data_IF_126133174671
#
_entry.id   IF_126133174671
#
_cell.length_a   1.000
_cell.length_b   1.000
_cell.length_c   1.000
_cell.angle_alpha   90.00
_cell.angle_beta   90.00
_cell.angle_gamma   90.00
#
_symmetry.space_group_name_H-M   'P 1'
#
loop_
_entity.id
_entity.type
_entity.pdbx_description
1 polymer ?
#
# COMPACT_ATOMS: atom_id res chain seq x y z
N UNK A 1 -74.27 -19.86 8.72
CA UNK A 1 -72.97 -19.29 8.92
C UNK A 1 -72.17 -20.94 9.66
N UNK A 2 -70.87 -20.63 9.25
CA UNK A 2 -70.23 -21.67 8.74
C UNK A 2 -70.04 -23.46 9.87
N UNK A 3 -70.10 -24.38 8.78
CA UNK A 3 -69.21 -26.00 9.53
C UNK A 3 -68.06 -25.53 9.22
N UNK A 4 -67.59 -26.14 10.38
CA UNK A 4 -65.91 -26.11 10.93
C UNK A 4 -66.10 -27.85 10.10
N UNK A 5 -65.59 -28.27 8.90
CA UNK A 5 -64.89 -29.45 8.64
C UNK A 5 -63.38 -29.54 8.68
N UNK A 6 -63.04 -30.14 9.63
CA UNK A 6 -61.44 -30.55 10.34
C UNK A 6 -61.33 -31.32 8.51
N UNK A 7 -60.27 -30.75 7.88
CA UNK A 7 -59.34 -31.29 6.26
C UNK A 7 -58.46 -32.75 7.19
N UNK A 8 -59.11 -33.83 6.52
CA UNK A 8 -57.69 -34.62 7.33
C UNK A 8 -56.73 -34.74 6.44
N UNK A 9 -55.90 -34.74 7.04
CA UNK A 9 -54.57 -34.86 6.61
C UNK A 9 -54.14 -36.59 5.57
N UNK A 10 -53.68 -35.97 4.19
CA UNK A 10 -53.39 -37.18 3.30
C UNK A 10 -52.25 -37.71 3.76
N UNK A 11 -52.64 -38.55 3.88
CA UNK A 11 -50.85 -39.66 4.37
C UNK A 11 -49.98 -39.76 2.97
N UNK A 12 -48.85 -39.34 3.75
CA UNK A 12 -47.74 -39.40 2.68
C UNK A 12 -47.43 -40.56 1.46
N UNK A 13 -47.20 -39.83 -0.02
CA UNK A 13 -46.86 -40.65 -1.31
C UNK A 13 -45.85 -42.19 -0.76
N UNK A 14 -46.41 -43.00 -0.94
CA UNK A 14 -45.57 -44.54 -1.27
C UNK A 14 -44.08 -44.06 -1.90
N UNK A 15 -42.99 -44.89 -1.35
CA UNK A 15 -41.67 -44.70 -1.66
C UNK A 15 -42.27 -44.87 -3.66
N UNK A 16 -43.09 -46.11 -4.21
CA UNK A 16 -42.99 -46.39 -5.53
C UNK A 16 -43.92 -45.22 -6.06
N UNK A 17 -44.44 -44.48 -5.53
CA UNK A 17 -45.21 -43.01 -6.10
C UNK A 17 -43.68 -41.75 -6.11
N UNK A 18 -43.00 -41.80 -5.39
CA UNK A 18 -41.87 -41.14 -5.57
C UNK A 18 -40.83 -41.55 -6.64
N UNK A 19 -41.02 -43.24 -6.88
CA UNK A 19 -39.83 -43.54 -7.94
C UNK A 19 -40.18 -43.02 -9.17
N UNK A 20 -41.63 -43.53 -9.77
CA UNK A 20 -42.04 -42.80 -10.81
C UNK A 20 -42.05 -42.02 -10.95
N UNK A 21 -41.96 -40.71 -10.30
CA UNK A 21 -42.15 -39.84 -10.41
C UNK A 21 -40.88 -38.94 -10.75
N UNK A 22 -39.08 -39.63 -9.91
CA UNK A 22 -38.24 -39.29 -10.56
C UNK A 22 -37.78 -39.85 -11.77
N UNK A 23 -38.06 -40.91 -12.19
CA UNK A 23 -38.29 -41.71 -13.63
C UNK A 23 -38.46 -41.29 -14.46
N UNK A 24 -39.38 -39.88 -14.53
CA UNK A 24 -40.25 -38.77 -15.27
C UNK A 24 -39.37 -38.00 -15.62
N UNK A 25 -38.08 -37.21 -14.91
CA UNK A 25 -37.47 -36.13 -15.06
C UNK A 25 -36.52 -36.71 -16.66
N UNK A 26 -36.73 -35.71 -17.32
CA UNK A 26 -36.02 -35.46 -18.77
C UNK A 26 -34.35 -36.13 -18.00
N UNK A 27 -33.71 -37.46 -18.39
CA UNK A 27 -32.31 -36.94 -17.82
C UNK A 27 -31.37 -35.96 -18.91
N UNK A 28 -31.06 -35.15 -17.62
CA UNK A 28 -30.17 -34.10 -18.58
C UNK A 28 -28.97 -34.81 -19.16
N UNK A 29 -29.14 -35.44 -20.25
CA UNK A 29 -27.64 -35.89 -20.90
C UNK A 29 -27.46 -34.27 -21.53
N UNK A 30 -25.93 -33.88 -21.14
CA UNK A 30 -25.17 -33.20 -21.07
C UNK A 30 -24.86 -32.59 -20.32
N UNK A 31 -23.26 -32.64 -20.54
CA UNK A 31 -22.34 -31.86 -19.83
C UNK A 31 -22.28 -30.62 -20.52
N UNK A 32 -23.41 -29.77 -19.21
CA UNK A 32 -23.33 -28.36 -19.16
C UNK A 32 -22.49 -27.51 -18.81
N UNK A 33 -21.53 -27.59 -19.93
CA UNK A 33 -19.92 -26.75 -19.52
C UNK A 33 -20.76 -25.42 -19.58
N UNK A 34 -21.05 -24.93 -18.19
CA UNK A 34 -21.59 -23.37 -17.87
C UNK A 34 -20.07 -22.57 -18.25
N UNK A 35 -20.04 -22.38 -19.32
CA UNK A 35 -18.39 -21.54 -19.45
C UNK A 35 -18.83 -20.06 -18.25
N UNK A 36 -17.66 -20.36 -17.69
CA UNK A 36 -18.12 -18.75 -16.62
C UNK A 36 -18.32 -17.93 -17.34
N UNK A 37 -19.88 -17.58 -17.34
CA UNK A 37 -19.46 -15.72 -18.41
C UNK A 37 -19.32 -14.37 -17.20
N UNK A 38 -18.10 -14.20 -17.51
CA UNK A 38 -17.85 -12.84 -16.65
C UNK A 38 -19.16 -11.78 -16.72
N UNK A 39 -19.64 -11.55 -15.41
CA UNK A 39 -20.71 -10.70 -15.75
C UNK A 39 -20.49 -9.43 -16.03
N UNK A 40 -21.08 -8.61 -16.96
CA UNK A 40 -20.76 -7.39 -17.65
C UNK A 40 -20.14 -6.21 -16.58
N UNK A 41 -19.56 -5.41 -16.83
CA UNK A 41 -19.29 -4.09 -15.66
C UNK A 41 -20.20 -3.46 -15.11
N UNK A 42 -19.96 -3.38 -13.99
CA UNK A 42 -21.27 -3.16 -13.34
C UNK A 42 -20.84 -1.62 -12.30
N UNK A 43 -21.33 -0.24 -12.92
CA UNK A 43 -20.83 0.87 -11.50
C UNK A 43 -21.29 0.24 -10.46
N UNK A 44 -22.59 0.17 -10.29
CA UNK A 44 -22.75 -0.47 -8.81
C UNK A 44 -22.14 -0.89 -7.81
N UNK A 45 -21.64 -1.94 -8.58
CA UNK A 45 -20.56 -3.30 -8.13
C UNK A 45 -18.99 -2.04 -8.15
N UNK A 46 -18.38 -1.63 -8.73
CA UNK A 46 -17.07 -0.63 -8.77
C UNK A 46 -17.10 0.06 -7.32
N UNK A 47 -18.22 1.00 -7.29
CA UNK A 47 -18.42 1.96 -6.40
C UNK A 47 -18.78 0.70 -4.56
N UNK A 48 -19.79 0.11 -4.82
CA UNK A 48 -19.61 -0.63 -3.52
C UNK A 48 -17.63 -1.61 -3.17
N UNK A 49 -17.20 -1.45 -4.12
CA UNK A 49 -15.69 -2.99 -3.91
C UNK A 49 -14.23 -1.60 -3.99
N UNK A 50 -14.97 -0.16 -4.21
CA UNK A 50 -13.63 1.08 -4.36
C UNK A 50 -13.22 1.08 -3.11
N UNK A 51 -13.86 0.79 -1.72
CA UNK A 51 -13.35 0.96 -0.62
C UNK A 51 -11.79 1.04 -0.17
N UNK A 52 -11.54 -0.59 -0.48
CA UNK A 52 -10.21 -0.88 0.00
C UNK A 52 -8.73 -0.36 -0.99
N UNK A 53 -9.13 0.16 -2.48
CA UNK A 53 -8.66 0.53 -3.15
C UNK A 53 -8.18 2.45 -2.98
N UNK A 54 -9.34 3.01 -2.25
CA UNK A 54 -9.34 4.28 -2.22
C UNK A 54 -8.67 4.37 -0.68
N UNK A 55 -8.66 3.69 0.17
CA UNK A 55 -8.37 3.88 1.38
C UNK A 55 -6.39 3.99 1.13
N UNK A 56 -6.13 2.76 0.54
CA UNK A 56 -4.80 2.52 0.05
C UNK A 56 -4.02 3.91 -0.57
N UNK A 57 -5.11 4.48 -1.36
CA UNK A 57 -4.77 5.54 -2.38
C UNK A 57 -4.37 6.82 -1.46
N UNK A 58 -5.00 6.73 -0.34
CA UNK A 58 -4.97 8.13 1.06
C UNK A 58 -3.98 8.00 1.65
N UNK A 59 -3.06 6.48 1.89
CA UNK A 59 -2.05 6.43 2.23
C UNK A 59 -1.35 6.39 1.53
N UNK A 60 -0.89 7.13 0.27
CA UNK A 60 -0.35 7.63 -0.93
C UNK A 60 -0.04 9.03 -0.74
N UNK A 61 -0.96 9.80 -0.41
CA UNK A 61 -0.97 11.16 -0.20
C UNK A 61 -0.88 11.64 1.08
N UNK A 62 0.00 10.86 2.11
CA UNK A 62 0.37 11.52 3.60
C UNK A 62 1.52 12.32 3.27
N UNK A 63 1.19 13.75 4.05
CA UNK A 63 2.41 14.43 3.90
C UNK A 63 3.70 14.38 3.51
N UNK A 64 3.89 12.89 4.39
CA UNK A 64 5.67 12.80 4.19
C UNK A 64 6.22 12.46 2.56
N UNK A 65 5.30 11.45 2.14
CA UNK A 65 5.73 11.04 0.65
C UNK A 65 5.41 12.62 -0.30
N UNK A 66 4.92 13.57 -0.07
CA UNK A 66 4.49 14.85 -0.71
C UNK A 66 5.12 15.69 -0.09
N UNK A 67 6.28 16.14 0.79
CA UNK A 67 7.19 16.41 1.09
C UNK A 67 8.54 16.18 0.86
N UNK A 68 8.80 14.57 0.47
CA UNK A 68 10.01 13.98 -0.34
C UNK A 68 9.93 14.28 -1.88
N UNK A 69 8.72 14.56 -2.50
CA UNK A 69 8.43 14.74 -3.80
C UNK A 69 8.52 16.36 -4.08
N UNK A 70 7.83 17.21 -2.85
CA UNK A 70 8.21 18.72 -3.32
C UNK A 70 9.46 19.11 -3.17
N UNK A 71 10.46 18.70 -2.12
CA UNK A 71 12.04 18.70 -2.33
C UNK A 71 12.34 18.36 -2.98
N UNK A 72 12.63 17.37 -3.88
CA UNK A 72 12.97 16.54 -5.36
C UNK A 72 12.58 17.13 -6.40
N UNK A 73 11.49 17.96 -6.05
CA UNK A 73 10.89 18.72 -7.20
C UNK A 73 11.87 20.40 -7.09
N UNK A 74 11.97 20.61 -5.85
CA UNK A 74 12.53 21.72 -5.77
C UNK A 74 14.17 22.02 -6.40
N UNK A 75 14.72 20.82 -6.18
CA UNK A 75 16.18 21.01 -6.18
C UNK A 75 16.36 20.68 -7.86
N UNK A 76 15.55 19.95 -8.55
CA UNK A 76 15.47 19.36 -10.06
C UNK A 76 14.13 19.69 -10.55
N UNK A 77 13.74 20.93 -10.06
CA UNK A 77 12.45 21.67 -10.74
C UNK A 77 11.59 20.63 -11.53
N UNK A 78 11.61 20.09 -12.38
CA UNK A 78 10.65 19.05 -12.76
C UNK A 78 11.64 17.68 -13.69
N UNK A 79 13.09 17.49 -13.91
CA UNK A 79 13.73 16.55 -14.35
C UNK A 79 13.79 14.99 -14.02
N UNK A 80 12.97 15.48 -12.29
CA UNK A 80 12.51 13.85 -11.84
C UNK A 80 11.05 13.60 -12.19
N UNK A 81 9.83 14.37 -12.99
CA UNK A 81 8.56 13.86 -12.94
C UNK A 81 8.10 12.64 -13.12
N UNK A 82 9.04 12.10 -14.60
CA UNK A 82 9.25 10.94 -15.16
C UNK A 82 9.43 9.61 -14.12
N UNK A 83 10.55 9.89 -13.39
CA UNK A 83 10.96 9.16 -12.14
C UNK A 83 9.43 8.63 -11.24
N UNK A 84 8.96 9.93 -10.39
CA UNK A 84 7.92 10.04 -9.65
C UNK A 84 7.04 9.10 -10.28
N UNK A 85 6.25 9.77 -11.73
CA UNK A 85 5.30 8.87 -12.44
C UNK A 85 5.92 7.49 -12.63
N UNK A 86 6.78 7.19 -12.76
CA UNK A 86 7.28 5.73 -12.81
C UNK A 86 7.42 4.50 -11.92
N UNK A 87 7.72 5.52 -10.62
CA UNK A 87 7.81 4.85 -9.19
C UNK A 87 6.21 4.95 -8.77
N UNK A 88 4.82 5.59 -8.78
CA UNK A 88 3.69 5.51 -8.29
C UNK A 88 2.93 4.48 -9.31
N UNK A 89 3.38 4.00 -10.63
CA UNK A 89 2.88 3.38 -11.41
C UNK A 89 3.17 1.90 -11.26
N UNK A 90 4.56 1.69 -10.36
CA UNK A 90 4.92 0.38 -10.49
C UNK A 90 4.17 0.36 -8.49
N UNK A 91 4.61 1.11 -8.03
CA UNK A 91 3.90 1.28 -6.36
C UNK A 91 2.28 0.79 -6.52
N UNK A 92 1.41 1.01 -7.78
CA UNK A 92 0.13 0.59 -8.05
C UNK A 92 0.40 -0.87 -8.26
N UNK A 93 1.00 -1.47 -9.36
CA UNK A 93 1.55 -2.53 -9.52
C UNK A 93 1.39 -3.58 -8.37
N UNK A 94 2.70 -3.12 -7.22
CA UNK A 94 2.54 -4.04 -6.50
C UNK A 94 1.84 -4.00 -5.15
N UNK A 95 0.61 -2.91 -5.21
CA UNK A 95 -0.77 -2.97 -4.85
C UNK A 95 -1.59 -3.77 -5.29
N UNK A 96 -1.86 -3.75 -6.52
CA UNK A 96 -2.71 -5.10 -6.82
C UNK A 96 -2.21 -6.65 -6.99
N UNK A 97 -0.95 -6.57 -6.99
CA UNK A 97 -0.64 -7.87 -6.40
C UNK A 97 -0.71 -8.32 -5.29
N UNK A 98 -0.63 -7.44 -4.17
CA UNK A 98 -0.52 -7.65 -2.62
C UNK A 98 -2.16 -8.44 -2.67
N UNK A 99 -3.50 -7.28 -3.49
CA UNK A 99 -4.72 -7.29 -3.29
C UNK A 99 -4.91 -8.62 -3.93
N UNK A 100 -4.35 -9.20 -4.69
CA UNK A 100 -4.39 -10.39 -6.01
C UNK A 100 -4.23 -11.06 -4.69
N UNK A 101 -3.17 -11.17 -4.37
CA UNK A 101 -2.44 -12.21 -3.25
C UNK A 101 -3.65 -12.38 -2.18
N UNK A 102 -4.33 -11.97 -1.59
CA UNK A 102 -5.59 -11.73 -0.49
C UNK A 102 -6.16 -12.32 -1.36
N UNK A 103 -6.94 -11.78 -2.55
CA UNK A 103 -8.29 -12.52 -3.03
C UNK A 103 -7.95 -13.81 -3.32
N UNK A 104 -6.87 -14.33 -3.77
CA UNK A 104 -6.36 -15.18 -4.06
C UNK A 104 -6.71 -16.74 -3.35
N UNK A 105 -5.69 -16.24 -2.15
CA UNK A 105 -5.56 -17.09 -0.81
C UNK A 105 -6.55 -16.89 0.21
N UNK A 106 -7.33 -15.89 0.38
CA UNK A 106 -8.01 -15.73 1.67
C UNK A 106 -6.99 -15.09 2.59
N UNK A 107 -6.39 -14.78 2.32
CA UNK A 107 -5.10 -14.86 3.41
C UNK A 107 -4.30 -13.47 3.33
N UNK A 108 -3.65 -12.69 4.49
CA UNK A 108 -2.86 -11.62 4.37
C UNK A 108 -1.35 -12.07 4.12
N UNK A 109 -0.97 -11.14 3.31
CA UNK A 109 0.61 -11.29 2.79
C UNK A 109 1.16 -11.51 4.76
N UNK A 110 1.22 -11.33 5.65
CA UNK A 110 1.98 -11.60 6.42
C UNK A 110 1.62 -12.80 7.24
N UNK A 111 0.37 -13.10 7.33
CA UNK A 111 0.22 -14.67 7.83
C UNK A 111 0.41 -15.69 6.38
N UNK A 112 0.69 -15.64 5.30
CA UNK A 112 1.71 -16.62 4.40
C UNK A 112 2.98 -16.32 4.71
N UNK A 113 3.67 -15.19 5.06
CA UNK A 113 5.04 -15.21 5.95
C UNK A 113 5.16 -15.50 7.05
N UNK A 114 4.13 -15.48 7.74
CA UNK A 114 3.99 -16.37 9.42
C UNK A 114 3.86 -17.50 9.16
N UNK A 115 3.41 -18.33 8.14
CA UNK A 115 3.10 -20.01 7.91
C UNK A 115 4.36 -20.32 7.35
N UNK A 116 4.73 -19.41 6.46
CA UNK A 116 6.39 -19.53 5.41
C UNK A 116 7.25 -20.17 5.98
N UNK A 117 8.13 -18.71 7.27
CA UNK A 117 9.17 -18.44 7.34
C UNK A 117 8.99 -19.42 8.77
N UNK A 118 10.59 -19.63 9.46
CA UNK A 118 10.53 -19.94 10.36
C UNK A 118 10.53 -18.66 11.51
N UNK A 119 10.10 -18.84 12.59
CA UNK A 119 9.57 -18.54 13.90
C UNK A 119 10.42 -16.86 14.06
N UNK A 120 11.96 -17.28 13.74
CA UNK A 120 12.83 -16.00 14.19
C UNK A 120 13.06 -14.78 12.67
N UNK A 121 12.70 -15.58 11.81
CA UNK A 121 12.86 -14.53 10.57
C UNK A 121 11.40 -13.98 10.59
N UNK A 122 10.25 -14.47 10.90
CA UNK A 122 8.80 -14.23 11.15
C UNK A 122 9.36 -12.73 12.18
N UNK A 123 9.65 -12.85 13.26
CA UNK A 123 9.91 -11.55 14.60
C UNK A 123 10.64 -11.01 13.67
N UNK A 124 11.54 -11.08 12.99
CA UNK A 124 12.55 -10.36 12.40
C UNK A 124 11.99 -9.59 11.69
N UNK A 125 11.29 -10.12 10.65
CA UNK A 125 10.25 -9.19 9.27
C UNK A 125 9.27 -8.28 10.19
N UNK A 126 8.65 -9.22 11.48
CA UNK A 126 7.65 -8.31 12.13
C UNK A 126 8.04 -6.79 12.65
N UNK A 127 9.30 -6.95 13.45
CA UNK A 127 9.92 -5.78 13.99
C UNK A 127 10.41 -4.66 12.64
N UNK A 128 10.73 -5.20 11.86
CA UNK A 128 10.95 -4.61 10.65
C UNK A 128 9.52 -3.42 9.75
N UNK A 129 8.89 -4.36 10.13
CA UNK A 129 7.30 -3.28 9.45
C UNK A 129 7.09 -2.40 10.83
N UNK A 130 6.83 -2.91 11.83
CA UNK A 130 6.22 -2.09 12.76
C UNK A 130 7.30 -0.62 13.01
N UNK A 131 8.12 -0.60 12.50
CA UNK A 131 9.44 0.17 12.65
C UNK A 131 9.03 1.09 11.45
N UNK A 132 8.43 0.68 10.71
CA UNK A 132 8.36 0.80 9.25
C UNK A 132 6.69 1.96 9.47
N UNK A 133 5.96 1.31 10.17
CA UNK A 133 4.55 2.07 10.89
C UNK A 133 4.88 3.24 11.18
N UNK A 134 5.59 3.01 12.55
CA UNK A 134 5.75 4.24 13.21
C UNK A 134 6.69 5.31 12.78
N UNK A 135 7.50 5.01 11.56
CA UNK A 135 8.28 6.30 10.92
C UNK A 135 7.44 7.10 9.95
N UNK A 136 6.02 6.09 9.19
CA UNK A 136 5.28 7.14 8.98
C UNK A 136 4.50 8.08 9.48
N UNK A 137 3.99 7.03 10.71
CA UNK A 137 3.23 8.14 11.60
C UNK A 137 3.81 9.22 12.47
N UNK A 138 5.35 8.95 12.75
CA UNK A 138 6.45 10.39 12.85
C UNK A 138 6.12 11.33 11.76
N UNK A 139 6.61 11.13 10.62
CA UNK A 139 6.20 12.03 9.25
C UNK A 139 5.28 12.58 9.47
N UNK A 140 3.74 11.76 9.53
CA UNK A 140 2.48 12.83 9.19
C UNK A 140 2.34 13.12 10.82
N UNK A 141 2.78 13.14 11.55
CA UNK A 141 2.79 14.43 13.20
C UNK A 141 3.82 15.40 12.52
N UNK A 142 4.92 15.21 12.19
CA UNK A 142 5.63 16.72 12.08
C UNK A 142 5.09 17.22 10.82
N UNK A 143 4.38 16.93 10.18
CA UNK A 143 4.06 17.63 8.49
C UNK A 143 2.56 18.31 9.01
N UNK A 144 1.82 17.57 9.99
CA UNK A 144 0.94 18.41 10.85
C UNK A 144 0.66 19.62 11.38
N UNK A 145 1.61 19.27 12.10
CA UNK A 145 2.33 20.33 13.13
C UNK A 145 2.96 21.53 12.57
N UNK A 146 4.04 20.98 11.43
CA UNK A 146 4.25 22.43 10.62
C UNK A 146 3.58 23.19 9.82
N UNK A 147 2.37 22.27 9.05
CA UNK A 147 1.88 22.94 8.18
C UNK A 147 0.83 24.15 9.04
N UNK A 148 0.00 23.45 10.12
CA UNK A 148 -0.81 24.07 10.92
C UNK A 148 0.08 25.39 11.95
N UNK A 149 1.19 25.30 12.02
CA UNK A 149 2.26 26.26 12.87
C UNK A 149 2.61 27.31 12.05
N UNK A 150 2.50 27.03 10.60
CA UNK A 150 2.80 27.72 9.76
C UNK A 150 1.66 28.85 9.24
N UNK A 151 0.62 27.94 8.96
CA UNK A 151 -0.85 28.39 8.87
C UNK A 151 -1.17 29.72 9.60
N UNK A 152 -0.80 29.14 11.16
CA UNK A 152 -1.15 30.40 12.37
C UNK A 152 -0.62 31.29 12.51
N UNK A 153 0.57 30.95 12.25
CA UNK A 153 1.81 32.35 12.74
C UNK A 153 1.72 33.24 11.85
N UNK A 154 1.14 32.63 10.09
CA UNK A 154 1.23 33.81 9.09
C UNK A 154 -0.33 35.13 9.55
N UNK A 155 -1.15 34.35 9.99
CA UNK A 155 -2.23 34.79 10.27
C UNK A 155 -2.61 35.86 11.35
N UNK A 156 -1.29 35.45 12.63
CA UNK A 156 -1.99 36.61 13.58
C UNK A 156 -0.80 37.52 13.16
N UNK A 157 0.13 37.14 12.92
CA UNK A 157 1.39 38.70 12.57
C UNK A 157 0.66 39.32 11.48
N UNK A 158 0.26 38.84 10.20
CA UNK A 158 -0.44 39.55 9.43
C UNK A 158 -1.68 40.17 9.48
N UNK A 159 -2.67 39.48 10.48
CA UNK A 159 -3.53 40.52 10.52
C UNK A 159 -3.51 41.80 11.54
N UNK A 160 -2.16 41.62 13.24
CA UNK A 160 -2.23 42.45 13.58
C UNK A 160 -1.01 43.81 12.96
N UNK A 161 -0.07 43.08 12.56
CA UNK A 161 0.92 44.27 11.21
C UNK A 161 -0.15 45.24 10.40
N UNK A 162 -1.10 44.71 9.65
CA UNK A 162 -2.23 45.16 8.73
C UNK A 162 -3.16 45.90 9.75
N UNK A 163 -3.47 46.03 10.63
CA UNK A 163 -4.20 46.82 11.28
C UNK A 163 -4.03 48.06 11.93
N UNK A 164 -2.50 48.22 12.05
CA UNK A 164 -2.08 49.16 12.46
C UNK A 164 -1.22 49.93 11.74
N UNK A 165 -1.39 49.58 10.42
CA UNK A 165 -1.12 50.15 9.05
C UNK A 165 -2.24 50.72 8.57
N UNK A 166 -3.35 50.28 8.47
CA UNK A 166 -4.71 50.62 7.71
C UNK A 166 -5.37 51.16 8.82
N UNK A 167 -5.41 51.33 10.15
CA UNK A 167 -6.23 52.11 10.93
C UNK A 167 -4.99 53.80 11.11
N UNK A 168 -3.79 53.26 10.93
CA UNK A 168 -2.77 54.70 11.00
C UNK A 168 -2.68 55.44 9.93
N UNK A 169 -2.80 55.02 8.67
CA UNK A 169 -2.21 55.27 7.30
C UNK A 169 -3.90 55.63 6.07
N UNK A 170 -4.53 54.70 6.75
CA UNK A 170 -5.90 54.84 5.49
C UNK A 170 -7.35 55.18 6.38
N UNK A 171 -7.61 54.95 6.95
CA UNK A 171 -8.81 55.51 8.54
C UNK A 171 -10.09 54.53 7.80
N UNK A 172 -9.39 53.04 7.15
CA UNK A 172 -10.48 52.46 6.74
C UNK A 172 -10.67 51.19 7.30
N UNK A 173 -11.68 51.11 8.20
CA UNK A 173 -12.26 49.89 9.13
C UNK A 173 -12.97 48.94 7.91
N UNK A 174 -11.65 47.98 7.56
CA UNK A 174 -12.69 46.81 6.96
C UNK A 174 -12.95 45.44 8.10
N UNK A 175 -13.86 44.49 8.26
CA UNK A 175 -13.77 43.35 8.44
C UNK A 175 -12.96 42.53 8.83
N UNK A 176 -12.32 41.72 9.97
CA UNK A 176 -11.34 41.12 10.12
C UNK A 176 -11.11 39.93 8.80
N UNK A 177 -12.33 39.33 9.06
CA UNK A 177 -12.42 38.11 7.72
C UNK A 177 -12.02 38.67 6.47
N UNK A 178 -12.35 39.88 6.11
CA UNK A 178 -12.61 40.06 4.60
C UNK A 178 -11.22 40.72 4.28
N UNK A 179 -10.23 41.06 5.49
CA UNK A 179 -9.11 41.61 5.56
C UNK A 179 -7.85 40.88 5.05
N UNK A 180 -8.16 39.63 5.77
CA UNK A 180 -7.48 38.34 6.02
C UNK A 180 -7.54 37.60 4.37
N UNK A 181 -8.45 37.55 4.16
CA UNK A 181 -8.86 37.00 2.38
C UNK A 181 -8.43 37.84 1.29
N UNK A 182 -8.44 38.92 2.11
CA UNK A 182 -7.47 40.23 0.61
C UNK A 182 -5.96 40.13 0.70
N UNK A 183 -5.86 40.15 2.12
CA UNK A 183 -4.04 40.40 2.13
C UNK A 183 -3.59 38.68 2.10
N UNK A 184 -4.45 37.25 2.27
CA UNK A 184 -3.94 36.41 1.81
C UNK A 184 -3.36 36.18 0.62
N UNK A 185 -4.88 36.38 -0.01
CA UNK A 185 -4.79 36.48 -1.62
C UNK A 185 -3.27 37.21 -2.49
N UNK A 186 -3.28 38.61 -1.76
CA UNK A 186 -2.76 38.96 -2.25
C UNK A 186 -1.37 38.78 -1.59
N UNK A 187 -0.98 38.02 -0.89
CA UNK A 187 0.62 37.86 -0.10
C UNK A 187 0.81 36.58 -1.08
N UNK A 188 -0.06 35.26 -0.66
CA UNK A 188 0.40 33.60 -1.61
C UNK A 188 0.06 33.70 -3.14
N UNK A 189 -0.73 34.91 -3.56
CA UNK A 189 -0.76 34.78 -4.85
C UNK A 189 0.65 34.75 -5.65
N UNK A 190 1.09 35.68 -5.16
CA UNK A 190 2.36 36.15 -5.83
C UNK A 190 3.34 35.13 -5.06
N UNK A 191 3.35 35.11 -4.36
CA UNK A 191 4.49 34.06 -3.49
C UNK A 191 4.88 32.75 -3.73
N UNK A 192 3.17 31.80 -4.37
CA UNK A 192 2.56 30.71 -4.87
C UNK A 192 3.51 30.86 -6.26
N UNK A 193 3.56 32.14 -7.22
CA UNK A 193 3.91 32.27 -8.21
C UNK A 193 5.32 32.46 -8.46
N UNK A 194 5.91 32.93 -7.48
CA UNK A 194 7.52 32.52 -7.36
C UNK A 194 7.86 31.98 -6.94
N UNK A 195 7.54 31.43 -5.94
CA UNK A 195 7.95 29.70 -5.28
C UNK A 195 7.84 29.40 -6.15
N UNK A 196 7.01 28.65 -7.47
CA UNK A 196 6.96 28.39 -8.54
C UNK A 196 8.18 28.08 -9.42
N UNK A 197 8.28 29.25 -9.43
CA UNK A 197 9.52 30.40 -10.51
C UNK A 197 10.98 30.16 -9.46
N UNK A 198 10.87 30.37 -8.72
CA UNK A 198 12.55 30.81 -7.64
C UNK A 198 12.21 29.78 -6.34
N UNK A 199 13.08 28.67 -5.90
CA UNK A 199 13.32 27.90 -4.75
C UNK A 199 14.72 28.31 -4.59
N UNK A 200 14.40 28.94 -3.16
CA UNK A 200 15.54 28.71 -2.12
C UNK A 200 15.40 29.07 -0.98
N UNK A 201 15.52 27.78 0.13
CA UNK A 201 16.35 27.70 1.47
C UNK A 201 14.96 28.11 2.65
N UNK A 202 14.26 27.36 3.51
CA UNK A 202 15.27 27.06 4.64
C UNK A 202 14.50 27.20 6.12
N UNK A 203 13.85 26.03 6.58
CA UNK A 203 13.72 25.44 7.96
C UNK A 203 14.37 23.85 7.67
N UNK A 204 14.82 23.49 8.96
CA UNK A 204 16.08 22.09 9.32
C UNK A 204 14.53 20.93 9.33
N UNK A 205 13.73 20.89 8.88
CA UNK A 205 12.64 19.59 8.51
C UNK A 205 13.63 18.55 8.24
N UNK A 206 14.46 18.94 6.80
CA UNK A 206 15.02 17.94 5.76
C UNK A 206 15.61 16.84 6.08
N UNK A 207 16.41 17.33 7.29
CA UNK A 207 17.34 15.82 7.63
C UNK A 207 16.52 14.79 8.78
N UNK A 208 15.71 15.24 9.34
CA UNK A 208 14.44 14.08 10.18
C UNK A 208 14.12 13.28 9.03
N UNK A 209 13.28 13.69 8.12
CA UNK A 209 12.66 13.28 6.75
C UNK A 209 13.48 12.43 6.11
N UNK A 210 14.72 12.82 5.64
CA UNK A 210 15.79 12.31 5.05
C UNK A 210 16.31 10.45 5.68
N UNK A 211 16.16 10.79 6.92
CA UNK A 211 17.04 9.36 8.35
C UNK A 211 15.31 8.66 8.16
N UNK A 212 14.20 9.21 8.26
CA UNK A 212 13.04 8.60 8.05
C UNK A 212 12.86 7.74 7.01
N UNK A 213 13.27 8.82 5.52
CA UNK A 213 13.40 7.73 4.35
C UNK A 213 13.97 6.96 3.97
N UNK A 214 16.03 6.81 4.45
CA UNK A 214 16.69 5.98 4.89
C UNK A 214 15.92 4.72 5.60
N UNK A 215 15.31 5.05 6.56
CA UNK A 215 15.26 3.77 7.55
C UNK A 215 13.70 3.06 6.68
N UNK A 216 13.02 3.59 6.23
CA UNK A 216 11.79 3.02 5.01
C UNK A 216 12.57 2.25 3.94
N UNK A 217 13.56 3.00 3.40
CA UNK A 217 14.28 2.32 2.10
C UNK A 217 14.77 1.15 2.69
N UNK A 218 15.74 0.91 3.78
CA UNK A 218 16.07 -0.52 4.60
C UNK A 218 15.15 -1.18 4.71
N UNK A 219 13.88 -0.66 4.71
CA UNK A 219 13.00 -1.98 4.97
C UNK A 219 12.03 -2.32 4.45
N UNK A 220 12.23 -1.58 2.79
CA UNK A 220 11.28 -2.08 1.55
C UNK A 220 11.53 -3.55 1.32
N UNK A 221 13.01 -4.11 0.91
CA UNK A 221 13.11 -5.13 0.72
C UNK A 221 12.21 -6.80 1.95
N UNK A 222 11.77 -6.62 2.65
CA UNK A 222 11.42 -7.25 3.74
C UNK A 222 9.78 -7.65 3.41
N UNK A 223 9.05 -6.72 2.49
CA UNK A 223 8.20 -6.26 2.14
C UNK A 223 7.99 -6.66 0.39
N UNK A 224 8.69 -6.50 -0.47
CA UNK A 224 8.55 -6.76 -1.71
C UNK A 224 9.28 -8.27 -1.91
N UNK A 225 10.42 -8.62 -1.33
CA UNK A 225 10.81 -9.82 -1.53
C UNK A 225 9.68 -11.05 -1.38
N UNK A 226 8.93 -10.91 -0.52
CA UNK A 226 7.70 -11.76 0.29
C UNK A 226 6.78 -12.34 -0.93
N UNK A 227 6.32 -10.96 -1.07
CA UNK A 227 5.35 -10.45 -2.14
C UNK A 227 5.41 -11.21 -3.42
N UNK A 228 6.80 -11.05 -3.80
CA UNK A 228 7.00 -11.30 -5.25
C UNK A 228 7.42 -12.79 -5.50
N UNK A 229 8.01 -12.93 -4.22
CA UNK A 229 8.51 -14.85 -4.15
C UNK A 229 6.93 -15.99 -4.12
N UNK A 230 5.83 -14.72 -3.25
CA UNK A 230 4.51 -16.03 -3.11
C UNK A 230 3.41 -15.69 -4.34
N UNK A 231 3.72 -14.41 -4.98
CA UNK A 231 3.09 -14.27 -6.53
C UNK A 231 3.84 -15.50 -7.39
N UNK A 232 5.10 -15.27 -7.84
CA UNK A 232 5.79 -16.26 -8.77
C UNK A 232 5.60 -17.70 -8.46
N UNK A 233 5.04 -18.16 -7.43
CA UNK A 233 4.49 -19.41 -7.45
C UNK A 233 3.09 -19.81 -7.71
N UNK A 234 3.54 -20.63 -8.66
CA UNK A 234 1.92 -21.21 -9.82
C UNK A 234 0.61 -21.69 -8.85
N UNK A 235 1.62 -22.82 -7.46
CA UNK A 235 0.75 -23.56 -6.74
C UNK A 235 0.21 -23.08 -5.86
N UNK A 236 0.70 -21.43 -5.18
CA UNK A 236 -0.40 -21.03 -4.32
C UNK A 236 -1.65 -19.99 -4.93
N UNK A 237 -0.87 -19.23 -6.29
CA UNK A 237 -2.15 -18.73 -6.62
C UNK A 237 -2.85 -19.39 -7.94
N UNK A 238 -2.87 -20.72 -8.01
CA UNK A 238 -3.92 -22.09 -8.50
C UNK A 238 -4.38 -21.37 -10.09
N UNK A 239 -4.96 -22.03 -10.57
CA UNK A 239 -5.32 -21.99 -11.87
C UNK A 239 -6.10 -20.26 -12.72
N UNK A 240 -5.98 -19.44 -11.44
CA UNK A 240 -6.70 -18.21 -12.03
C UNK A 240 -5.28 -17.39 -12.13
N UNK A 241 -4.18 -17.94 -12.02
CA UNK A 241 -2.99 -17.43 -12.06
C UNK A 241 -2.64 -17.12 -13.51
N UNK A 242 -3.27 -15.70 -14.08
CA UNK A 242 -3.24 -14.80 -15.63
C UNK A 242 -2.27 -14.03 -15.27
N UNK A 243 -0.58 -14.48 -15.29
CA UNK A 243 0.49 -13.59 -15.33
C UNK A 243 1.51 -13.67 -16.62
N UNK A 244 1.90 -12.87 -17.26
CA UNK A 244 2.67 -13.51 -18.47
C UNK A 244 4.01 -13.41 -17.47
N UNK A 245 4.88 -14.39 -18.31
CA UNK A 245 6.40 -14.14 -17.69
C UNK A 245 7.22 -12.46 -17.86
N UNK A 246 6.76 -12.04 -18.90
CA UNK A 246 7.24 -10.67 -18.93
C UNK A 246 6.91 -9.60 -18.14
N UNK A 247 5.60 -9.73 -17.31
CA UNK A 247 5.78 -8.89 -16.47
C UNK A 247 6.39 -9.07 -14.60
N UNK A 248 6.30 -10.50 -14.54
CA UNK A 248 7.29 -10.89 -13.65
C UNK A 248 8.76 -10.75 -13.27
N UNK A 249 9.15 -10.06 -15.05
CA UNK A 249 10.35 -9.55 -14.91
C UNK A 249 10.91 -8.49 -14.87
N UNK A 250 9.26 -7.43 -15.66
CA UNK A 250 9.49 -6.69 -15.40
C UNK A 250 9.39 -6.08 -14.03
N UNK A 251 9.10 -6.91 -12.81
CA UNK A 251 8.96 -6.61 -11.72
C UNK A 251 10.15 -7.00 -10.97
N UNK A 252 10.54 -7.69 -11.14
CA UNK A 252 12.14 -8.24 -10.28
C UNK A 252 13.05 -7.22 -11.65
N UNK A 253 13.09 -6.72 -12.31
CA UNK A 253 13.95 -5.66 -12.19
C UNK A 253 13.61 -4.29 -12.00
N UNK A 254 12.02 -3.92 -11.84
CA UNK A 254 12.08 -3.05 -10.97
C UNK A 254 12.14 -3.02 -9.97
N UNK A 255 12.22 -3.89 -8.97
CA UNK A 255 12.75 -4.68 -7.69
C UNK A 255 14.40 -4.37 -7.66
N UNK A 256 14.97 -4.61 -8.25
CA UNK A 256 16.31 -4.46 -8.02
C UNK A 256 16.69 -3.60 -8.83
N UNK A 257 16.37 -2.28 -9.47
CA UNK A 257 16.76 -0.87 -9.89
C UNK A 257 16.40 -0.05 -8.44
N UNK A 258 15.15 -0.40 -7.71
CA UNK A 258 14.85 -0.23 -6.82
C UNK A 258 16.08 -0.01 -5.61
N UNK A 259 16.28 -1.70 -5.18
CA UNK A 259 16.97 -1.67 -4.54
C UNK A 259 18.50 -1.27 -4.88
N UNK A 260 18.90 -1.10 -6.10
CA UNK A 260 19.85 -0.28 -6.51
C UNK A 260 20.06 1.36 -6.13
N UNK A 261 19.18 2.24 -6.08
CA UNK A 261 18.85 3.89 -6.08
C UNK A 261 18.18 3.77 -4.54
N UNK A 262 17.83 2.53 -3.25
CA UNK A 262 17.64 2.60 -1.97
C UNK A 262 19.09 2.52 -1.33
N UNK A 263 19.98 1.94 -2.09
CA UNK A 263 21.86 1.39 -1.80
C UNK A 263 22.17 2.97 -2.02
N UNK A 264 21.64 3.70 -2.48
CA UNK A 264 22.97 4.91 -3.19
C UNK A 264 22.35 5.75 -2.10
N UNK A 265 21.33 5.92 -1.73
CA UNK A 265 20.43 6.67 -0.68
C UNK A 265 20.89 6.73 0.61
N UNK A 266 20.71 5.42 0.97
CA UNK A 266 21.64 5.26 2.80
C UNK A 266 23.24 5.44 2.54
N UNK A 267 23.83 4.99 1.27
CA UNK A 267 25.42 4.91 1.15
C UNK A 267 25.42 6.50 1.40
N UNK A 268 25.28 7.62 0.69
CA UNK A 268 25.07 9.15 0.76
C UNK A 268 25.04 9.27 2.39
N UNK A 269 23.91 8.98 2.53
CA UNK A 269 23.28 9.42 4.12
C UNK A 269 24.24 9.33 5.37
N UNK A 270 24.64 7.71 5.04
CA UNK A 270 25.92 7.53 6.03
C UNK A 270 27.18 8.05 5.92
N UNK A 271 27.33 8.64 4.66
CA UNK A 271 28.88 9.55 4.24
C UNK A 271 28.99 10.83 4.74
N UNK A 272 27.67 11.49 4.37
CA UNK A 272 27.33 12.55 4.39
C UNK A 272 26.91 13.05 5.84
N UNK A 273 25.97 12.75 6.43
CA UNK A 273 25.23 12.43 7.45
C UNK A 273 25.84 12.58 9.33
N UNK A 274 26.72 11.48 9.02
CA UNK A 274 26.92 10.85 9.76
C UNK A 274 28.25 10.81 9.58
N UNK A 275 29.77 11.40 9.31
CA UNK A 275 30.47 11.73 8.96
C UNK A 275 31.56 10.57 9.44
N UNK A 276 31.51 9.28 9.21
CA UNK A 276 31.60 8.01 9.76
C UNK A 276 33.61 8.11 9.68
N UNK A 277 33.95 7.50 11.23
CA UNK A 277 34.87 7.33 11.04
C UNK A 277 35.19 5.71 10.76
N UNK A 278 36.34 5.48 10.58
CA UNK A 278 36.59 3.87 10.12
C UNK A 278 35.90 3.22 10.98
N UNK A 279 36.48 2.82 12.01
CA UNK A 279 35.77 1.97 13.14
C UNK A 279 34.14 1.89 12.55
N UNK A 280 33.54 3.39 12.38
CA UNK A 280 31.90 3.10 12.18
C UNK A 280 31.54 2.64 10.68
N UNK A 281 32.52 2.80 9.86
CA UNK A 281 32.45 1.73 8.63
C UNK A 281 32.30 0.28 8.74
N UNK A 282 33.19 -0.11 9.81
CA UNK A 282 33.56 -1.17 9.82
C UNK A 282 31.96 -2.34 10.47
N UNK A 283 31.19 -1.28 11.58
CA UNK A 283 30.59 -1.59 12.58
C UNK A 283 28.84 -1.92 11.27
N UNK A 284 29.26 -0.78 10.50
CA UNK A 284 27.82 -0.51 8.97
C UNK A 284 28.14 -2.03 8.48
N UNK A 285 29.37 -2.30 8.04
CA UNK A 285 29.70 -3.42 7.24
C UNK A 285 29.43 -4.63 7.98
N UNK A 286 29.93 -4.99 9.22
CA UNK A 286 28.50 -6.16 10.20
C UNK A 286 27.53 -5.66 9.43
N UNK A 287 26.98 -4.81 10.23
CA UNK A 287 25.35 -5.04 10.04
C UNK A 287 24.98 -4.99 8.58
N UNK A 288 25.82 -4.69 7.55
CA UNK A 288 24.94 -4.82 5.92
C UNK A 288 25.17 -6.56 5.66
N UNK A 289 26.44 -7.18 6.15
CA UNK A 289 26.45 -8.35 5.81
C UNK A 289 25.40 -9.21 6.36
N UNK A 290 24.80 -9.12 7.66
CA UNK A 290 23.67 -9.67 8.41
C UNK A 290 22.34 -9.53 7.75
N UNK A 291 22.27 -7.79 7.39
CA UNK A 291 20.87 -7.73 6.54
C UNK A 291 20.98 -8.43 5.11
N UNK A 292 21.94 -7.87 4.40
CA UNK A 292 21.55 -8.75 3.31
C UNK A 292 22.27 -10.74 3.46
N UNK A 293 22.32 -10.67 4.44
CA UNK A 293 22.12 -12.38 4.83
C UNK A 293 21.04 -12.95 4.67
N UNK A 294 19.96 -11.63 5.36
CA UNK A 294 18.81 -12.11 5.89
C UNK A 294 18.01 -12.15 4.62
N UNK A 295 18.20 -11.11 3.67
CA UNK A 295 17.58 -10.69 2.57
C UNK A 295 17.56 -11.62 1.50
N UNK A 296 18.77 -12.35 1.43
CA UNK A 296 19.51 -13.54 0.58
C UNK A 296 18.65 -14.71 1.03
N UNK A 297 18.21 -14.79 2.55
CA UNK A 297 17.35 -16.01 3.04
C UNK A 297 16.20 -15.61 2.15
N UNK A 298 15.19 -14.92 2.56
CA UNK A 298 14.10 -14.72 2.30
C UNK A 298 14.09 -14.92 0.29
N UNK A 299 15.33 -14.14 0.05
CA UNK A 299 15.12 -14.62 -1.98
C UNK A 299 15.46 -16.43 -2.41
N UNK A 300 16.22 -16.93 -1.22
CA UNK A 300 16.66 -18.40 -1.29
C UNK A 300 15.68 -19.21 -1.17
N UNK A 301 14.74 -18.83 0.39
CA UNK A 301 13.63 -19.36 0.97
C UNK A 301 12.89 -20.21 -0.03
N UNK A 302 12.16 -19.62 -0.99
CA UNK A 302 11.27 -20.46 -2.15
C UNK A 302 11.76 -22.00 -2.62
N UNK A 303 13.27 -21.65 -3.06
CA UNK A 303 14.34 -22.55 -4.08
C UNK A 303 14.80 -23.64 -3.00
N UNK A 304 14.82 -23.43 -1.56
CA UNK A 304 15.32 -24.64 -0.86
C UNK A 304 14.08 -25.59 -1.17
N UNK A 305 15.18 -26.91 -1.53
CA UNK A 305 13.86 -28.40 -1.88
C UNK A 305 13.42 -29.16 -0.67
N UNK A 306 14.30 -28.93 0.86
CA UNK A 306 13.67 -29.16 1.44
C UNK A 306 12.65 -28.43 2.29
N UNK A 307 12.39 -27.77 2.04
CA UNK A 307 10.69 -26.46 2.42
C UNK A 307 9.72 -26.73 1.24
N UNK A 308 9.96 -27.35 0.40
CA UNK A 308 9.15 -27.36 -0.85
C UNK A 308 7.86 -28.49 -0.35
N UNK A 309 8.28 -29.05 0.61
CA UNK A 309 7.37 -30.03 0.90
C UNK A 309 6.08 -29.81 1.91
N UNK A 310 6.97 -28.76 2.30
CA UNK A 310 5.94 -28.02 3.56
C UNK A 310 4.97 -26.87 2.74
N UNK A 311 5.91 -26.68 1.87
CA UNK A 311 5.35 -25.43 0.75
C UNK A 311 3.72 -25.95 0.39
N UNK A 312 3.84 -27.64 -0.17
CA UNK A 312 3.18 -28.10 -1.00
C UNK A 312 2.07 -28.84 -0.26
N UNK A 313 2.54 -28.82 1.29
CA UNK A 313 1.20 -29.37 2.37
C UNK A 313 0.44 -27.31 2.70
N UNK A 314 1.03 -26.55 2.67
CA UNK A 314 0.47 -24.82 3.18
C UNK A 314 -0.53 -25.24 1.94
N UNK A 315 -0.03 -24.86 1.05
CA UNK A 315 -0.98 -25.05 -0.75
C UNK A 315 -2.00 -25.78 -0.27
N UNK A 316 -2.02 -27.39 -0.22
CA UNK A 316 -3.31 -28.24 -0.33
C UNK A 316 -3.88 -27.55 0.91
N UNK A 317 -3.53 -27.04 2.06
CA UNK A 317 -4.13 -26.65 3.04
C UNK A 317 -5.36 -25.61 2.79
N UNK A 318 -4.68 -24.33 2.19
CA UNK A 318 -5.31 -23.21 1.92
C UNK A 318 -6.46 -23.28 1.36
N UNK A 319 -6.09 -24.51 0.09
CA UNK A 319 -6.71 -24.56 -1.58
C UNK A 319 -8.08 -25.56 -1.08
N UNK A 320 -8.06 -26.36 0.12
CA UNK A 320 -9.30 -27.01 0.83
C UNK A 320 -9.86 -26.52 1.56
N UNK A 321 -9.57 -25.05 2.24
CA UNK A 321 -10.43 -24.38 3.02
C UNK A 321 -11.48 -23.51 2.21
N UNK A 322 -10.70 -23.19 0.96
CA UNK A 322 -11.85 -22.34 0.29
C UNK A 322 -13.21 -23.20 -0.82
N UNK A 323 -12.59 -24.51 -1.07
CA UNK A 323 -13.21 -25.86 -1.44
C UNK A 323 -14.63 -25.96 0.05
N UNK A 324 -14.05 -25.85 0.75
CA UNK A 324 -15.02 -26.10 1.79
C UNK A 324 -16.00 -24.66 2.13
N UNK A 325 -15.84 -23.54 2.56
CA UNK A 325 -16.05 -22.59 2.53
C UNK A 325 -17.16 -22.24 1.17
N UNK A 326 -16.79 -22.53 0.08
CA UNK A 326 -17.76 -23.11 -1.31
C UNK A 326 -18.99 -23.58 -1.12
N UNK A 327 -18.56 -24.71 -0.46
CA UNK A 327 -19.60 -25.75 -0.50
C UNK A 327 -20.58 -25.84 1.32
N UNK A 328 -20.22 -24.17 1.86
CA UNK A 328 -21.35 -24.12 3.03
C UNK A 328 -22.17 -22.82 2.29
#
# INVERSE_FOLDING_TARGET
MPSGSVAAETPPPSDATLSASYSRLPEIDGDIHIAPQRPPFSWGKFWYFMGPGWLMSMAYLDPGNLEADLQSGAYSRYELLYVTFWSTVLGGLYQVLAARLGSCTGHHLAEICRAAYPRVVTYAVWIMMELVIIGCDIQEIIWAVGLVASGQASTMTGTYAGQFVMEGFLDLRIAAWKRVAITRVMALGPALVVALLTEYDGFHSDIVSEMINVMQSVQLPFALVPLLTFIANKRLMGELFVYNRCIITALVVGTLVLFGVNYTLVFKTLQQTFALSTNGWMIVAVVAVFYGALVLYLIAFPFLSWYKAKWEDLASTIQHADALQLAA
#
